data_IF_267497316177
#
_entry.id   IF_267497316177
#
_cell.length_a   1.000
_cell.length_b   1.000
_cell.length_c   1.000
_cell.angle_alpha   90.00
_cell.angle_beta   90.00
_cell.angle_gamma   90.00
#
_symmetry.space_group_name_H-M   'P 1'
#
loop_
_entity.id
_entity.type
_entity.pdbx_description
1 polymer ?
#
# COMPACT_ATOMS: atom_id res chain seq x y z
N UNK A 1 -54.64 -32.29 -8.97
CA UNK A 1 -53.80 -33.42 -8.53
C UNK A 1 -51.91 -32.62 -9.59
N UNK A 2 -52.32 -33.23 -10.44
CA UNK A 2 -51.27 -33.47 -11.59
C UNK A 2 -50.63 -31.72 -11.67
N UNK A 3 -51.49 -30.97 -12.29
CA UNK A 3 -51.21 -29.39 -12.48
C UNK A 3 -50.02 -28.31 -10.92
N UNK A 4 -50.72 -29.52 -10.24
CA UNK A 4 -49.80 -28.09 -8.93
C UNK A 4 -48.10 -29.14 -8.40
N UNK A 5 -48.24 -30.21 -9.46
CA UNK A 5 -47.04 -30.79 -9.85
C UNK A 5 -46.18 -29.95 -10.59
N UNK A 6 -46.88 -30.15 -12.07
CA UNK A 6 -46.19 -29.46 -13.04
C UNK A 6 -45.67 -27.87 -12.73
N UNK A 7 -46.65 -27.14 -11.92
CA UNK A 7 -46.55 -26.08 -11.14
C UNK A 7 -45.14 -25.62 -10.57
N UNK A 8 -45.00 -26.65 -9.70
CA UNK A 8 -43.60 -27.03 -9.07
C UNK A 8 -42.34 -27.23 -9.62
N UNK A 9 -42.43 -28.07 -10.38
CA UNK A 9 -41.58 -28.12 -11.74
C UNK A 9 -41.09 -27.31 -12.31
N UNK A 10 -41.93 -26.64 -13.06
CA UNK A 10 -41.86 -25.29 -13.69
C UNK A 10 -41.17 -24.16 -13.00
N UNK A 11 -41.65 -24.24 -11.88
CA UNK A 11 -40.54 -22.67 -10.83
C UNK A 11 -39.51 -23.33 -10.45
N UNK A 12 -39.38 -24.55 -10.49
CA UNK A 12 -37.86 -25.09 -10.31
C UNK A 12 -36.99 -24.62 -11.38
N UNK A 13 -37.15 -25.44 -12.26
CA UNK A 13 -36.96 -25.07 -13.86
C UNK A 13 -36.77 -23.66 -13.79
N UNK A 14 -37.53 -22.68 -14.05
CA UNK A 14 -37.36 -21.24 -13.98
C UNK A 14 -36.21 -20.70 -13.16
N UNK A 15 -36.24 -20.93 -12.11
CA UNK A 15 -34.94 -20.94 -11.18
C UNK A 15 -33.75 -21.16 -11.51
N UNK A 16 -34.02 -22.64 -12.20
CA UNK A 16 -32.44 -23.31 -12.29
C UNK A 16 -31.86 -22.41 -13.66
N UNK A 17 -32.95 -22.32 -14.42
CA UNK A 17 -32.54 -21.09 -15.79
C UNK A 17 -32.11 -19.97 -15.27
N UNK A 18 -32.31 -19.51 -14.81
CA UNK A 18 -31.91 -17.88 -13.86
C UNK A 18 -30.82 -18.33 -12.89
N UNK A 19 -30.61 -19.16 -12.56
CA UNK A 19 -29.25 -19.03 -11.85
C UNK A 19 -28.45 -19.97 -12.82
N UNK A 20 -28.38 -20.16 -13.95
CA UNK A 20 -27.08 -20.70 -14.67
C UNK A 20 -27.41 -20.13 -15.85
N UNK A 21 -28.49 -18.57 -15.78
CA UNK A 21 -28.06 -17.35 -16.94
C UNK A 21 -27.14 -16.54 -15.97
N UNK A 22 -26.97 -15.96 -14.79
CA UNK A 22 -26.52 -15.67 -13.32
C UNK A 22 -24.98 -16.30 -13.57
N UNK A 23 -24.99 -17.28 -13.42
CA UNK A 23 -23.70 -18.47 -13.32
C UNK A 23 -22.87 -17.78 -14.71
N UNK A 24 -23.47 -17.71 -15.82
CA UNK A 24 -22.62 -17.28 -17.22
C UNK A 24 -21.65 -16.10 -16.96
N UNK A 25 -21.68 -15.43 -15.47
CA UNK A 25 -20.99 -13.96 -15.57
C UNK A 25 -20.52 -14.05 -13.81
N UNK A 26 -20.42 -14.78 -13.18
CA UNK A 26 -20.32 -14.98 -12.07
C UNK A 26 -19.05 -16.07 -11.54
N UNK A 27 -18.02 -16.00 -11.03
CA UNK A 27 -17.01 -16.79 -10.79
C UNK A 27 -17.07 -17.52 -9.26
N UNK A 28 -17.41 -18.66 -8.81
CA UNK A 28 -17.83 -19.04 -7.25
C UNK A 28 -16.37 -19.66 -6.79
N UNK A 29 -16.52 -19.11 -5.62
CA UNK A 29 -15.35 -19.62 -4.59
C UNK A 29 -15.55 -20.03 -3.23
N UNK A 30 -15.24 -21.11 -2.86
CA UNK A 30 -15.86 -22.19 -1.73
C UNK A 30 -14.57 -22.09 -0.90
N UNK A 31 -14.99 -21.85 0.47
CA UNK A 31 -14.24 -21.44 1.70
C UNK A 31 -14.80 -21.50 2.99
N UNK A 32 -13.87 -20.88 3.94
CA UNK A 32 -13.95 -20.59 5.40
C UNK A 32 -15.18 -19.07 5.20
N UNK A 33 -15.40 -18.57 6.04
CA UNK A 33 -16.15 -16.81 5.59
C UNK A 33 -16.06 -16.03 6.78
N UNK A 34 -15.77 -14.66 6.87
CA UNK A 34 -16.19 -13.99 8.00
C UNK A 34 -16.03 -12.48 7.12
N UNK A 35 -16.57 -11.63 8.06
CA UNK A 35 -16.53 -10.12 7.28
C UNK A 35 -14.87 -9.91 7.78
N UNK A 36 -14.53 -8.86 6.80
CA UNK A 36 -13.19 -8.10 6.87
C UNK A 36 -12.63 -7.36 7.56
N UNK A 37 -12.14 -7.47 9.07
CA UNK A 37 -11.91 -6.90 10.03
C UNK A 37 -11.00 -5.81 9.38
N UNK A 38 -10.27 -5.66 8.39
CA UNK A 38 -9.04 -4.59 7.90
C UNK A 38 -9.75 -3.87 6.97
N UNK A 39 -11.47 -3.99 6.39
CA UNK A 39 -11.78 -3.51 4.83
C UNK A 39 -13.45 -3.52 5.32
N UNK A 40 -13.94 -2.67 6.22
CA UNK A 40 -15.26 -2.20 6.30
C UNK A 40 -16.00 -2.68 5.11
N UNK A 41 -17.12 -3.24 4.77
CA UNK A 41 -17.80 -4.09 3.85
C UNK A 41 -17.51 -5.42 2.93
N UNK A 42 -16.48 -5.43 2.84
CA UNK A 42 -16.06 -6.92 2.85
C UNK A 42 -15.94 -8.18 3.50
N UNK A 43 -15.93 -9.38 2.84
CA UNK A 43 -15.31 -10.51 3.14
C UNK A 43 -14.57 -10.92 3.11
N UNK A 44 -14.14 -11.88 4.37
CA UNK A 44 -13.34 -12.59 3.39
C UNK A 44 -13.83 -14.19 3.24
N UNK A 45 -12.93 -14.80 2.49
CA UNK A 45 -13.48 -16.02 2.03
C UNK A 45 -11.82 -16.99 2.34
N UNK A 46 -11.73 -17.91 2.97
CA UNK A 46 -10.42 -18.09 2.86
C UNK A 46 -10.77 -19.98 2.07
N UNK A 47 -10.22 -19.93 0.85
CA UNK A 47 -10.18 -21.11 0.07
C UNK A 47 -9.52 -22.39 0.16
N UNK A 48 -8.45 -22.08 0.90
CA UNK A 48 -7.40 -23.04 1.16
C UNK A 48 -6.37 -22.54 2.28
N UNK A 49 -5.76 -22.68 2.64
CA UNK A 49 -4.07 -22.58 3.45
C UNK A 49 -3.56 -21.77 2.70
N UNK A 50 -3.29 -21.87 1.02
CA UNK A 50 -2.40 -20.86 0.42
C UNK A 50 -3.50 -20.12 -0.37
N UNK A 51 -4.82 -19.88 -0.34
CA UNK A 51 -5.35 -18.97 -1.08
C UNK A 51 -6.39 -18.06 -0.02
N UNK A 52 -6.46 -16.92 0.70
CA UNK A 52 -7.57 -16.32 0.66
C UNK A 52 -7.71 -15.20 0.18
N UNK A 53 -9.33 -14.70 0.08
CA UNK A 53 -9.69 -13.63 -0.44
C UNK A 53 -10.48 -12.60 0.33
N UNK A 54 -10.45 -11.39 -0.20
CA UNK A 54 -11.67 -10.22 0.41
C UNK A 54 -12.36 -9.64 -0.81
N UNK A 55 -13.42 -9.68 -0.59
CA UNK A 55 -14.46 -9.43 -1.52
C UNK A 55 -14.93 -8.24 -1.42
N UNK A 56 -15.71 -7.59 -1.81
CA UNK A 56 -16.77 -6.39 -1.23
C UNK A 56 -18.46 -7.18 -1.39
N UNK A 57 -19.04 -6.71 -0.44
CA UNK A 57 -20.20 -6.79 -0.50
C UNK A 57 -21.27 -6.87 -1.44
N UNK A 58 -20.89 -5.63 -2.57
CA UNK A 58 -21.52 -5.65 -3.53
C UNK A 58 -21.40 -5.99 -5.12
N UNK A 59 -20.00 -7.17 -4.84
CA UNK A 59 -20.26 -7.67 -5.69
C UNK A 59 -20.23 -9.61 -5.78
N UNK A 60 -20.83 -9.60 -4.25
CA UNK A 60 -21.52 -10.89 -4.42
C UNK A 60 -22.60 -10.77 -4.37
N UNK A 61 -23.00 -12.15 -5.68
CA UNK A 61 -24.09 -11.73 -6.84
C UNK A 61 -25.22 -13.30 -5.77
N UNK A 62 -24.53 -14.32 -5.31
CA UNK A 62 -25.29 -15.37 -4.50
C UNK A 62 -24.04 -15.77 -3.13
N UNK A 63 -24.55 -16.19 -2.44
CA UNK A 63 -24.01 -17.13 -1.24
C UNK A 63 -25.02 -18.41 -0.66
N UNK A 64 -24.00 -19.48 -0.48
CA UNK A 64 -24.71 -20.66 -0.17
C UNK A 64 -24.12 -21.10 0.84
N UNK A 65 -24.33 -21.72 1.90
CA UNK A 65 -23.99 -21.98 2.84
C UNK A 65 -23.80 -23.90 3.25
N UNK A 66 -22.38 -24.43 3.47
CA UNK A 66 -22.18 -25.44 2.72
C UNK A 66 -22.02 -26.47 4.73
N UNK A 67 -22.14 -25.57 5.08
CA UNK A 67 -21.13 -26.19 6.57
C UNK A 67 -21.71 -25.48 7.61
N UNK A 68 -21.30 -25.30 8.87
CA UNK A 68 -21.16 -24.02 9.62
C UNK A 68 -20.48 -23.24 9.65
N UNK A 69 -19.68 -23.56 9.32
CA UNK A 69 -18.37 -22.25 8.73
C UNK A 69 -18.08 -22.25 7.59
N UNK A 70 -18.19 -23.31 6.81
CA UNK A 70 -18.07 -23.26 5.34
C UNK A 70 -19.10 -22.79 4.37
N UNK A 71 -18.76 -21.57 3.09
CA UNK A 71 -19.69 -21.21 2.06
C UNK A 71 -18.99 -21.71 0.86
N UNK A 72 -20.25 -21.22 0.07
CA UNK A 72 -19.67 -21.41 -1.73
C UNK A 72 -20.28 -19.66 -2.01
N UNK A 73 -19.32 -18.81 -2.40
CA UNK A 73 -20.06 -17.21 -3.31
C UNK A 73 -19.62 -17.18 -4.73
N UNK A 74 -20.58 -16.55 -5.14
CA UNK A 74 -20.84 -16.74 -6.68
C UNK A 74 -20.46 -14.87 -6.59
N UNK A 75 -19.15 -14.63 -7.06
CA UNK A 75 -18.79 -13.50 -7.02
C UNK A 75 -18.67 -12.59 -8.39
N UNK A 76 -19.13 -11.67 -9.19
CA UNK A 76 -19.67 -11.46 -10.13
C UNK A 76 -18.23 -11.10 -11.14
N UNK A 77 -18.39 -12.09 -12.36
CA UNK A 77 -17.02 -11.77 -13.21
C UNK A 77 -16.35 -10.62 -13.53
N UNK A 78 -14.98 -10.11 -13.07
CA UNK A 78 -14.43 -8.80 -13.18
C UNK A 78 -13.96 -8.31 -12.27
N UNK A 79 -14.64 -8.78 -10.88
CA UNK A 79 -14.70 -7.83 -9.77
C UNK A 79 -13.35 -7.67 -9.13
N UNK A 80 -12.91 -6.63 -8.61
CA UNK A 80 -11.27 -6.80 -8.10
C UNK A 80 -11.55 -7.72 -6.51
N UNK A 81 -10.66 -8.40 -6.14
CA UNK A 81 -10.68 -8.61 -4.96
C UNK A 81 -9.22 -8.96 -4.19
N UNK A 82 -8.67 -8.41 -2.88
CA UNK A 82 -7.79 -8.86 -2.03
C UNK A 82 -6.95 -10.06 -2.21
N UNK A 83 -6.44 -10.93 -2.98
CA UNK A 83 -5.80 -12.11 -2.82
C UNK A 83 -4.60 -12.18 -1.79
N UNK A 84 -4.33 -12.72 -0.45
CA UNK A 84 -3.53 -13.37 0.39
C UNK A 84 -3.13 -14.51 -0.45
N UNK A 85 -2.08 -15.30 -0.76
CA UNK A 85 -1.56 -16.16 -1.32
C UNK A 85 -0.23 -16.64 -1.11
N UNK A 86 0.28 -17.83 -1.00
CA UNK A 86 1.73 -18.11 -0.93
C UNK A 86 1.88 -18.18 -3.06
N UNK A 87 2.92 -16.93 -3.09
CA UNK A 87 3.40 -16.94 -4.61
C UNK A 87 4.36 -18.63 -4.20
N UNK A 88 4.10 -19.46 -4.96
CA UNK A 88 4.97 -20.18 -5.50
C UNK A 88 5.94 -19.68 -7.21
N UNK A 89 7.07 -20.13 -7.35
CA UNK A 89 7.86 -19.65 -8.46
C UNK A 89 7.11 -20.76 -9.69
N UNK A 90 6.93 -19.89 -10.68
CA UNK A 90 6.44 -21.25 -12.40
C UNK A 90 4.93 -21.10 -12.16
N UNK A 91 4.07 -20.73 -11.32
CA UNK A 91 2.56 -20.72 -11.33
C UNK A 91 2.20 -19.86 -12.17
N UNK A 92 1.14 -20.17 -13.21
CA UNK A 92 0.51 -19.11 -14.01
C UNK A 92 -0.46 -17.84 -13.82
N UNK A 93 0.00 -16.72 -14.18
CA UNK A 93 -0.70 -15.44 -13.75
C UNK A 93 -2.41 -15.57 -14.34
N UNK A 94 -3.31 -16.34 -13.80
CA UNK A 94 -4.43 -16.37 -14.44
C UNK A 94 -4.96 -15.63 -13.43
N UNK A 95 -5.60 -14.27 -14.33
CA UNK A 95 -6.25 -13.34 -14.03
C UNK A 95 -6.89 -12.33 -13.47
N UNK A 96 -6.48 -12.11 -12.16
CA UNK A 96 -6.64 -11.25 -11.00
C UNK A 96 -5.67 -9.95 -11.13
N UNK A 97 -6.19 -8.93 -10.67
CA UNK A 97 -5.37 -7.76 -10.90
C UNK A 97 -4.83 -7.77 -8.92
N UNK A 98 -3.17 -7.61 -8.97
CA UNK A 98 -2.75 -7.27 -7.86
C UNK A 98 -3.42 -6.10 -7.01
N UNK A 99 -3.31 -5.94 -5.82
CA UNK A 99 -3.63 -4.43 -5.00
C UNK A 99 -2.23 -3.36 -5.05
N UNK A 100 -3.33 -2.56 -5.91
CA UNK A 100 -1.77 -1.79 -6.82
C UNK A 100 -1.23 -1.06 -5.75
N UNK A 101 -1.53 -0.73 -4.13
CA UNK A 101 -0.87 -0.23 -3.37
C UNK A 101 0.27 -1.21 -2.68
N UNK A 102 0.31 -2.24 -3.03
CA UNK A 102 1.60 -3.43 -2.64
C UNK A 102 2.65 -3.38 -3.82
N UNK A 103 2.40 -3.27 -5.01
CA UNK A 103 3.03 -2.65 -6.08
C UNK A 103 4.17 -2.01 -5.62
N UNK A 104 5.24 -1.93 -6.29
CA UNK A 104 6.51 -0.80 -5.93
C UNK A 104 5.75 0.77 -6.99
N UNK A 105 6.57 1.74 -6.68
CA UNK A 105 5.93 3.03 -7.73
C UNK A 105 7.19 2.50 -8.69
N UNK A 106 7.03 2.97 -9.69
CA UNK A 106 7.67 3.03 -11.03
C UNK A 106 9.23 3.18 -10.68
N UNK A 107 10.23 3.34 -11.40
CA UNK A 107 11.35 4.23 -11.33
C UNK A 107 11.23 5.58 -11.61
N UNK A 108 11.98 6.44 -10.12
CA UNK A 108 12.20 7.68 -10.46
C UNK A 108 12.38 8.54 -11.85
N UNK A 109 11.52 9.04 -12.42
CA UNK A 109 12.20 9.79 -13.57
C UNK A 109 13.12 10.72 -13.27
N UNK A 110 14.62 10.53 -13.52
CA UNK A 110 15.29 11.87 -13.11
C UNK A 110 15.29 12.91 -13.96
N UNK A 111 14.59 14.00 -13.87
CA UNK A 111 14.70 15.60 -14.18
C UNK A 111 15.57 16.18 -13.99
N UNK A 112 15.99 17.13 -14.86
CA UNK A 112 17.11 18.52 -14.51
C UNK A 112 16.62 19.16 -13.19
N UNK A 113 16.98 19.11 -12.25
CA UNK A 113 16.32 20.12 -11.05
C UNK A 113 15.95 19.48 -9.97
N UNK A 114 15.60 18.25 -9.97
CA UNK A 114 15.20 17.28 -9.21
C UNK A 114 15.89 17.17 -8.06
N UNK A 115 15.36 17.16 -6.86
CA UNK A 115 16.14 16.66 -5.34
C UNK A 115 16.94 15.20 -5.79
N UNK A 116 17.78 15.19 -4.40
CA UNK A 116 18.33 13.48 -4.55
C UNK A 116 18.33 13.38 -3.15
N UNK A 117 18.89 11.95 -3.05
CA UNK A 117 18.09 11.04 -2.03
C UNK A 117 19.11 11.56 -0.90
N UNK A 118 19.24 11.09 0.39
CA UNK A 118 20.40 10.57 1.44
C UNK A 118 20.96 9.40 1.48
N UNK A 119 22.14 9.26 0.87
CA UNK A 119 22.84 7.90 -0.48
C UNK A 119 23.04 5.88 -1.08
N UNK A 120 23.71 5.32 -0.98
CA UNK A 120 24.09 3.93 -1.75
C UNK A 120 25.31 3.62 -1.46
N UNK A 121 25.74 2.06 -1.05
CA UNK A 121 25.18 0.88 -1.30
C UNK A 121 26.27 -0.20 -0.99
N UNK A 122 25.73 -1.96 -0.83
CA UNK A 122 26.39 -2.79 -1.59
C UNK A 122 25.49 -3.93 -1.77
N UNK A 123 26.04 -4.52 -2.87
CA UNK A 123 24.35 -5.84 -3.28
C UNK A 123 24.79 -7.07 -2.65
N UNK A 124 24.08 -7.75 -2.73
CA UNK A 124 23.84 -9.39 -3.06
C UNK A 124 22.43 -9.61 -4.04
N UNK A 125 22.24 -10.47 -4.85
CA UNK A 125 21.63 -11.43 -5.79
C UNK A 125 21.07 -12.37 -5.35
N UNK A 126 19.45 -12.68 -4.92
CA UNK A 126 18.93 -14.12 -5.67
C UNK A 126 17.32 -13.73 -5.69
N UNK A 127 17.14 -13.10 -6.88
CA UNK A 127 16.24 -13.44 -7.75
C UNK A 127 14.32 -13.03 -7.36
N UNK A 128 13.94 -13.17 -8.40
CA UNK A 128 12.26 -12.90 -8.51
C UNK A 128 11.28 -11.76 -7.76
N UNK A 129 10.97 -10.61 -8.62
CA UNK A 129 10.79 -10.62 -10.03
C UNK A 129 11.15 -9.15 -10.84
N UNK A 130 11.76 -8.60 -11.82
CA UNK A 130 12.12 -7.39 -12.20
C UNK A 130 12.62 -6.23 -11.47
N UNK A 131 13.76 -6.20 -12.03
CA UNK A 131 14.23 -4.61 -11.48
C UNK A 131 14.07 -3.86 -12.77
N UNK A 132 14.70 -2.36 -11.93
CA UNK A 132 14.21 -1.38 -12.87
C UNK A 132 15.30 -1.17 -13.62
N UNK A 133 15.03 -0.27 -14.69
CA UNK A 133 15.93 0.17 -15.67
C UNK A 133 16.96 1.44 -15.51
N UNK A 134 18.77 1.07 -15.78
CA UNK A 134 19.59 1.77 -15.17
C UNK A 134 18.73 3.54 -15.47
N UNK A 135 19.59 4.40 -14.77
CA UNK A 135 19.31 5.58 -14.13
C UNK A 135 20.39 6.93 -14.83
N UNK A 136 19.43 7.74 -15.63
CA UNK A 136 20.18 8.46 -16.55
C UNK A 136 20.49 9.86 -15.47
N UNK A 137 21.47 10.77 -16.18
CA UNK A 137 22.28 11.62 -15.25
C UNK A 137 22.10 13.26 -15.85
N UNK A 138 21.14 14.06 -15.24
CA UNK A 138 21.19 15.16 -15.48
C UNK A 138 21.88 16.48 -14.65
N UNK A 139 22.27 17.66 -14.85
CA UNK A 139 22.68 18.83 -14.30
C UNK A 139 21.36 19.39 -13.46
N UNK A 140 22.42 19.98 -12.31
CA UNK A 140 21.23 20.97 -10.97
C UNK A 140 20.91 19.87 -10.29
N UNK A 141 20.90 18.36 -10.15
CA UNK A 141 20.73 17.49 -9.00
C UNK A 141 21.65 17.86 -8.19
N UNK A 142 21.24 17.71 -6.63
CA UNK A 142 22.11 17.66 -5.08
C UNK A 142 22.57 16.63 -4.59
N UNK A 143 22.84 16.22 -3.95
CA UNK A 143 23.99 15.30 -3.15
C UNK A 143 23.33 14.86 -1.90
N UNK A 144 24.28 12.67 -2.16
CA UNK A 144 23.29 12.03 -0.97
C UNK A 144 24.30 12.62 0.14
N UNK A 145 23.72 12.15 1.57
CA UNK A 145 24.03 12.65 2.87
C UNK A 145 24.00 11.36 3.65
N UNK A 146 25.55 11.20 3.95
CA UNK A 146 25.29 9.42 5.06
C UNK A 146 24.52 9.99 6.24
N UNK A 147 23.98 8.59 6.70
CA UNK A 147 23.32 8.92 8.21
C UNK A 147 24.76 7.73 9.15
N UNK A 148 25.30 8.69 10.42
CA UNK A 148 25.93 8.11 11.03
C UNK A 148 24.62 7.63 12.36
N UNK A 149 25.15 7.29 13.59
CA UNK A 149 24.21 6.41 14.52
C UNK A 149 24.22 7.04 15.94
N UNK A 150 23.07 7.45 16.50
CA UNK A 150 22.88 8.14 17.98
C UNK A 150 21.34 8.07 18.49
N UNK A 151 21.70 8.03 19.89
CA UNK A 151 20.37 7.80 20.35
C UNK A 151 20.52 8.57 21.34
N UNK A 152 19.58 9.59 21.91
CA UNK A 152 19.09 10.31 23.25
C UNK A 152 17.60 10.58 23.38
N UNK A 153 17.15 10.65 24.61
CA UNK A 153 15.30 10.64 24.48
C UNK A 153 14.89 12.20 25.82
N UNK A 154 13.58 12.31 25.44
CA UNK A 154 12.67 13.10 26.16
C UNK A 154 12.63 14.89 25.84
N UNK A 155 12.45 15.80 26.16
CA UNK A 155 10.74 15.50 26.01
C UNK A 155 10.13 16.86 25.02
N UNK A 156 8.70 16.44 25.30
CA UNK A 156 7.91 17.12 23.95
C UNK A 156 7.46 18.79 23.99
N UNK A 157 8.76 18.42 23.01
CA UNK A 157 8.00 19.62 21.61
C UNK A 157 7.46 18.73 20.88
N UNK A 158 6.99 19.25 19.83
CA UNK A 158 6.69 18.36 18.19
C UNK A 158 8.33 17.86 18.07
N UNK A 159 8.74 17.13 17.23
CA UNK A 159 10.49 17.16 16.45
C UNK A 159 10.53 17.95 15.43
N UNK A 160 11.16 18.65 15.19
CA UNK A 160 11.46 19.54 14.06
C UNK A 160 11.60 18.35 12.61
N UNK A 161 11.34 18.56 11.17
CA UNK A 161 11.10 17.99 10.51
C UNK A 161 12.49 17.70 9.80
N UNK A 162 13.81 18.30 10.15
CA UNK A 162 14.79 18.00 10.27
C UNK A 162 15.69 16.59 10.80
N UNK A 163 14.69 16.69 12.47
CA UNK A 163 15.52 15.12 13.08
C UNK A 163 15.00 14.24 12.72
N UNK A 164 13.81 14.05 11.98
CA UNK A 164 13.17 12.66 10.89
C UNK A 164 14.66 12.25 9.50
N UNK A 165 14.90 13.70 9.36
CA UNK A 165 16.03 13.40 8.13
C UNK A 165 17.56 12.59 9.01
N UNK A 166 17.68 13.10 9.95
CA UNK A 166 18.83 12.57 11.11
C UNK A 166 18.28 11.46 11.17
N UNK A 167 17.59 10.60 11.23
CA UNK A 167 17.14 9.58 11.37
C UNK A 167 16.50 8.58 10.13
N UNK A 168 16.89 9.15 9.10
CA UNK A 168 16.37 8.10 7.89
C UNK A 168 17.37 7.28 7.61
N UNK A 169 16.77 5.80 7.45
CA UNK A 169 17.61 4.55 6.77
C UNK A 169 17.22 4.15 5.89
N UNK A 170 17.59 3.33 4.77
CA UNK A 170 16.86 2.62 3.83
C UNK A 170 16.17 1.18 4.66
N UNK A 171 16.11 1.56 5.85
CA UNK A 171 15.87 -0.22 6.49
C UNK A 171 14.95 0.43 7.63
N UNK A 172 14.03 -0.24 8.20
CA UNK A 172 13.26 -0.69 9.31
C UNK A 172 13.87 -0.99 10.45
N UNK A 173 14.11 -0.76 11.23
CA UNK A 173 14.80 -1.36 12.85
C UNK A 173 13.81 -2.76 13.41
N UNK A 174 12.60 -3.09 12.99
CA UNK A 174 12.26 -4.32 12.82
C UNK A 174 13.03 -5.22 11.92
N UNK A 175 13.39 -4.87 11.04
CA UNK A 175 13.63 -5.97 10.15
C UNK A 175 13.01 -6.02 8.43
N UNK A 176 11.67 -5.78 8.93
CA UNK A 176 10.84 -6.24 7.86
C UNK A 176 11.21 -5.15 6.77
N UNK A 177 10.66 -5.91 5.39
CA UNK A 177 10.94 -4.97 4.26
C UNK A 177 10.08 -5.46 3.40
N UNK A 178 9.53 -5.15 2.51
CA UNK A 178 8.10 -4.74 1.53
C UNK A 178 8.32 -4.56 -0.04
N UNK A 179 7.18 -5.00 -1.12
CA UNK A 179 8.18 -4.21 -2.40
C UNK A 179 7.69 -2.84 -2.38
N UNK A 180 6.80 -1.90 -1.76
CA UNK A 180 7.46 -1.03 -1.27
C UNK A 180 7.30 0.04 0.18
N UNK A 181 8.96 0.47 0.37
CA UNK A 181 9.25 0.57 1.71
C UNK A 181 8.77 2.11 1.59
N UNK A 182 9.08 3.32 0.89
CA UNK A 182 8.51 4.85 0.60
C UNK A 182 8.32 5.23 2.56
N UNK A 183 6.80 4.44 2.86
CA UNK A 183 6.33 4.82 3.97
C UNK A 183 6.88 3.82 4.91
N UNK A 184 7.45 2.86 4.97
CA UNK A 184 8.08 1.93 6.04
C UNK A 184 9.22 2.33 6.68
N UNK A 185 10.09 3.05 5.60
CA UNK A 185 11.33 2.94 6.52
C UNK A 185 11.27 4.85 6.41
N UNK A 186 10.55 5.07 5.90
CA UNK A 186 10.21 6.86 5.99
C UNK A 186 9.59 7.02 7.56
N UNK A 187 8.31 6.41 8.19
CA UNK A 187 7.69 6.24 9.49
C UNK A 187 8.87 5.61 10.17
N UNK A 188 9.68 4.61 10.16
CA UNK A 188 10.69 3.92 11.20
C UNK A 188 11.23 5.43 11.50
N UNK A 189 11.59 6.16 10.48
CA UNK A 189 12.52 7.35 10.92
C UNK A 189 12.02 8.70 11.86
N UNK A 190 10.33 8.68 11.77
CA UNK A 190 9.61 9.36 12.28
C UNK A 190 9.52 9.35 13.77
N UNK A 191 9.37 8.07 13.56
CA UNK A 191 8.84 7.32 14.73
C UNK A 191 10.54 7.50 15.86
N UNK A 192 11.77 7.17 15.70
CA UNK A 192 12.69 7.53 15.87
C UNK A 192 13.21 8.70 16.14
N UNK A 193 12.75 9.70 15.12
CA UNK A 193 12.75 11.10 15.78
C UNK A 193 12.02 11.82 16.97
N UNK A 194 11.25 10.78 17.18
CA UNK A 194 9.98 10.75 18.45
C UNK A 194 8.49 11.20 18.41
N UNK A 195 8.26 10.92 16.79
CA UNK A 195 6.54 10.85 16.90
C UNK A 195 6.25 9.57 16.74
N UNK A 196 6.05 9.53 18.23
CA UNK A 196 5.99 7.99 18.71
C UNK A 196 4.16 8.06 18.66
N UNK A 197 3.41 8.87 17.94
CA UNK A 197 1.94 8.73 18.02
C UNK A 197 1.65 7.84 16.41
N UNK A 198 3.10 7.52 15.87
CA UNK A 198 2.88 6.50 14.47
C UNK A 198 3.26 5.09 15.33
N UNK A 199 3.66 5.03 16.42
CA UNK A 199 3.56 3.32 17.06
C UNK A 199 2.22 2.93 17.38
N UNK A 200 1.23 3.63 18.23
CA UNK A 200 0.12 3.20 18.82
C UNK A 200 -0.90 3.24 17.62
N UNK A 201 -2.03 2.81 17.84
CA UNK A 201 -3.47 3.31 17.29
C UNK A 201 -3.88 4.74 16.85
N UNK A 202 -3.84 4.96 15.50
CA UNK A 202 -3.75 5.87 14.97
C UNK A 202 -4.75 6.38 13.61
N UNK A 203 -6.00 7.06 13.35
CA UNK A 203 -6.98 7.22 12.81
C UNK A 203 -6.81 7.18 11.54
N UNK A 204 -5.41 7.58 11.21
CA UNK A 204 -4.80 7.60 10.07
C UNK A 204 -3.87 7.14 9.24
N UNK A 205 -3.75 5.40 10.02
CA UNK A 205 -2.86 4.68 9.99
C UNK A 205 -3.08 3.12 9.79
N UNK A 206 -3.41 2.11 9.26
CA UNK A 206 -4.52 1.14 9.11
C UNK A 206 -3.52 0.27 8.76
N UNK A 207 -2.54 0.66 7.85
CA UNK A 207 -1.20 -0.98 7.59
C UNK A 207 0.13 -0.61 8.66
N UNK A 208 0.09 -1.87 8.88
CA UNK A 208 1.09 -1.66 9.73
C UNK A 208 2.14 -3.13 9.45
N UNK A 209 3.32 -3.16 9.79
CA UNK A 209 4.45 -3.75 9.50
C UNK A 209 4.59 -5.18 10.51
N UNK A 210 4.59 -6.51 10.36
CA UNK A 210 4.53 -7.70 11.29
C UNK A 210 5.31 -7.97 12.23
N UNK A 211 6.40 -7.31 11.95
CA UNK A 211 7.01 -7.23 13.73
C UNK A 211 6.62 -6.53 14.73
N UNK A 212 6.92 -6.81 15.73
CA UNK A 212 6.42 -6.05 16.77
C UNK A 212 6.94 -4.53 16.98
N UNK A 213 7.92 -4.40 15.68
CA UNK A 213 7.80 -3.12 15.64
C UNK A 213 6.44 -1.40 14.91
N UNK A 214 5.57 -2.62 14.55
CA UNK A 214 4.61 -1.85 14.43
C UNK A 214 4.56 -0.46 13.28
N UNK A 215 5.26 -0.52 12.47
CA UNK A 215 5.72 0.84 11.88
C UNK A 215 4.60 0.98 11.11
N UNK A 216 4.05 2.07 10.11
CA UNK A 216 3.43 2.74 9.16
C UNK A 216 3.92 2.00 7.88
N UNK A 217 2.90 1.33 7.04
CA UNK A 217 3.81 0.71 5.81
C UNK A 217 3.09 1.54 4.31
N UNK A 218 2.22 1.90 4.22
CA UNK A 218 1.28 2.74 2.97
C UNK A 218 1.70 4.10 3.15
N UNK A 219 2.24 4.31 2.15
CA UNK A 219 2.03 6.05 1.67
C UNK A 219 0.77 6.86 1.50
N UNK A 220 -0.28 6.50 1.71
CA UNK A 220 -1.75 7.28 1.45
C UNK A 220 -2.16 7.23 3.16
N UNK A 221 -1.72 6.18 3.81
CA UNK A 221 -1.43 6.21 5.61
C UNK A 221 -0.80 7.95 6.15
N UNK A 222 0.52 7.75 5.63
CA UNK A 222 1.30 8.76 5.93
C UNK A 222 0.97 9.62 5.55
N UNK A 223 -0.04 9.89 4.59
CA UNK A 223 -0.09 11.08 3.79
C UNK A 223 -1.48 11.93 4.28
N UNK A 224 -2.62 11.04 4.81
CA UNK A 224 -3.49 11.44 5.42
C UNK A 224 -2.92 11.87 6.99
N UNK A 225 -2.05 11.07 7.57
CA UNK A 225 -1.64 12.40 8.60
C UNK A 225 -0.87 13.09 8.33
N UNK A 226 0.31 13.36 7.29
CA UNK A 226 0.86 14.77 6.88
C UNK A 226 -0.37 15.90 7.25
N UNK A 227 -1.42 15.23 6.43
CA UNK A 227 -2.38 16.20 6.01
C UNK A 227 -3.30 16.88 7.76
N UNK A 228 -3.27 15.72 8.46
CA UNK A 228 -3.95 15.88 9.88
C UNK A 228 -2.59 16.82 10.82
N UNK A 229 -1.45 17.10 9.97
CA UNK A 229 0.21 17.68 11.31
C UNK A 229 -0.24 18.91 10.69
N UNK A 230 -0.18 19.10 9.01
CA UNK A 230 -0.10 20.37 8.46
C UNK A 230 -1.03 22.04 8.30
N UNK A 231 0.30 22.84 9.55
CA UNK A 231 -0.09 24.30 9.68
C UNK A 231 0.22 25.06 8.20
N UNK A 232 1.13 24.50 7.51
CA UNK A 232 1.21 24.91 5.88
C UNK A 232 1.20 23.44 4.60
N UNK A 233 1.19 24.26 3.97
CA UNK A 233 0.98 23.30 2.92
C UNK A 233 1.39 24.07 1.33
N UNK A 234 2.07 23.49 0.58
CA UNK A 234 2.52 23.63 -1.11
C UNK A 234 2.01 22.06 -2.10
N UNK A 235 1.57 22.64 -2.97
CA UNK A 235 1.81 21.90 -4.29
C UNK A 235 3.29 22.27 -5.09
N UNK A 236 3.71 22.64 -4.73
CA UNK A 236 5.16 22.98 -5.71
C UNK A 236 6.25 23.17 -4.52
N UNK A 237 7.33 22.35 -4.95
CA UNK A 237 9.16 22.63 -4.22
C UNK A 237 9.66 23.35 -4.59
N UNK A 238 10.06 24.70 -3.35
CA UNK A 238 10.54 25.75 -3.59
C UNK A 238 12.06 25.45 -3.09
N UNK A 239 13.25 26.46 -3.31
CA UNK A 239 14.05 26.45 -2.36
C UNK A 239 14.48 27.49 -1.57
N UNK A 240 15.18 26.77 -0.17
CA UNK A 240 15.05 27.94 0.65
C UNK A 240 14.22 28.27 1.53
N UNK A 241 13.19 27.09 1.58
CA UNK A 241 11.63 27.53 2.14
C UNK A 241 11.51 25.99 3.78
N UNK A 242 12.54 25.71 4.08
CA UNK A 242 12.49 24.56 5.46
C UNK A 242 12.63 23.59 4.66
N UNK A 243 12.36 22.24 5.31
CA UNK A 243 11.97 21.01 5.82
C UNK A 243 10.60 21.18 5.37
N UNK A 244 10.01 19.55 4.52
CA UNK A 244 9.00 19.15 4.52
C UNK A 244 8.29 18.26 3.97
N UNK A 245 7.67 17.00 4.95
CA UNK A 245 7.08 16.14 4.62
C UNK A 245 6.35 15.95 3.58
N UNK A 246 6.81 15.69 1.49
CA UNK A 246 6.22 15.03 0.72
C UNK A 246 5.61 13.79 0.71
N UNK A 247 4.28 13.65 0.31
CA UNK A 247 3.63 13.08 -0.64
C UNK A 247 3.96 13.20 -2.30
N UNK A 248 4.05 12.37 -3.17
CA UNK A 248 4.24 12.48 -4.93
C UNK A 248 3.09 11.75 -5.18
N UNK A 249 2.39 12.14 -6.22
CA UNK A 249 1.64 11.00 -6.95
C UNK A 249 0.72 11.37 -8.43
N UNK A 250 1.26 10.17 -9.21
CA UNK A 250 0.46 10.24 -10.73
C UNK A 250 -0.17 8.99 -10.87
N UNK A 251 -1.46 8.77 -10.33
CA UNK A 251 -2.83 8.43 -10.39
C UNK A 251 -2.71 7.68 -11.76
N UNK A 252 -2.39 7.69 -12.49
CA UNK A 252 -2.39 6.98 -14.16
C UNK A 252 -1.15 6.49 -14.37
N UNK A 253 0.11 6.59 -13.42
CA UNK A 253 1.19 5.73 -13.41
C UNK A 253 0.98 4.52 -12.32
N UNK A 254 0.78 5.39 -10.64
CA UNK A 254 1.08 4.63 -9.51
C UNK A 254 -0.06 5.12 -8.31
N UNK A 255 -1.41 4.57 -8.16
CA UNK A 255 -2.30 4.88 -7.44
C UNK A 255 -1.62 4.34 -6.10
N UNK A 256 -0.94 4.12 -5.62
CA UNK A 256 -0.31 3.68 -4.27
C UNK A 256 0.55 5.29 -3.26
N UNK A 257 0.86 6.42 -4.51
CA UNK A 257 1.65 7.36 -4.58
C UNK A 257 3.14 7.02 -3.16
N UNK A 258 3.86 8.02 -3.59
CA UNK A 258 5.10 8.17 -2.75
C UNK A 258 5.48 8.80 -1.66
N UNK A 259 6.08 8.83 -0.85
CA UNK A 259 6.69 9.42 0.91
C UNK A 259 7.82 9.67 0.66
N UNK A 260 8.64 10.68 1.04
CA UNK A 260 9.65 11.43 1.15
C UNK A 260 9.85 12.51 2.11
N UNK A 261 10.63 12.61 2.83
CA UNK A 261 10.96 14.29 3.18
C UNK A 261 12.20 15.35 2.41
N UNK A 262 11.43 16.20 2.81
CA UNK A 262 12.40 17.18 1.60
C UNK A 262 13.30 18.21 2.26
N UNK A 263 14.26 18.41 2.34
CA UNK A 263 15.11 19.70 3.00
C UNK A 263 14.98 20.26 1.67
N UNK A 264 14.31 21.48 1.34
CA UNK A 264 14.20 22.87 0.54
C UNK A 264 15.74 23.54 0.67
N UNK A 265 16.29 23.35 1.72
CA UNK A 265 17.55 24.45 2.15
C UNK A 265 18.78 24.21 1.20
N UNK A 266 18.85 22.70 2.07
CA UNK A 266 20.24 21.96 1.45
C UNK A 266 19.89 21.26 -0.42
N UNK A 267 18.13 21.40 -0.61
CA UNK A 267 17.88 20.56 -1.45
C UNK A 267 17.62 18.97 -1.72
N UNK A 268 17.70 18.49 -0.48
CA UNK A 268 18.05 17.40 -0.22
C UNK A 268 16.67 16.27 -0.27
N UNK A 269 16.40 15.39 -0.49
CA UNK A 269 15.44 14.15 -0.33
C UNK A 269 15.65 13.05 1.03
N UNK A 270 15.36 13.03 1.98
CA UNK A 270 15.14 11.38 2.87
C UNK A 270 14.04 10.87 2.32
N UNK A 271 13.98 9.80 1.66
CA UNK A 271 13.60 8.56 0.86
C UNK A 271 13.68 8.09 -0.05
N UNK A 272 12.84 6.43 -0.32
CA UNK A 272 13.66 5.54 -1.81
C UNK A 272 13.49 6.29 -2.93
N UNK A 273 13.17 7.28 -3.16
CA UNK A 273 12.94 7.88 -4.68
C UNK A 273 12.51 9.24 -4.54
N UNK A 274 12.40 9.87 -5.41
CA UNK A 274 11.94 11.27 -5.95
C UNK A 274 11.11 11.16 -7.27
N UNK A 275 9.75 11.80 -7.47
CA UNK A 275 8.99 11.68 -8.28
C UNK A 275 9.06 13.19 -9.01
N UNK A 276 9.59 13.95 -9.69
CA UNK A 276 9.59 15.41 -10.10
C UNK A 276 8.36 15.65 -11.10
N UNK A 277 8.15 14.73 -12.11
CA UNK A 277 6.60 14.40 -12.85
C UNK A 277 5.63 14.27 -12.27
N UNK A 278 5.40 14.28 -11.19
CA UNK A 278 4.07 13.79 -10.23
C UNK A 278 3.54 15.09 -9.78
N UNK A 279 2.17 14.86 -9.21
CA UNK A 279 1.78 16.11 -8.47
C UNK A 279 2.19 16.08 -7.24
N UNK A 280 3.03 17.03 -6.77
CA UNK A 280 3.57 16.91 -5.60
C UNK A 280 2.61 17.78 -4.26
N UNK A 281 2.52 17.35 -3.25
CA UNK A 281 1.64 17.62 -1.89
C UNK A 281 2.98 17.50 -0.71
N UNK A 282 3.09 19.12 -0.49
CA UNK A 282 3.91 19.13 0.79
C UNK A 282 3.54 19.45 1.77
N UNK A 283 3.91 19.39 3.17
CA UNK A 283 3.26 19.85 4.16
C UNK A 283 4.56 20.05 5.18
N UNK A 284 4.14 21.15 6.13
CA UNK A 284 4.82 21.68 7.18
C UNK A 284 3.76 21.59 8.92
N UNK A 285 4.79 21.70 9.48
CA UNK A 285 4.28 22.16 10.87
C UNK A 285 5.26 22.45 11.61
#
# INVERSE_FOLDING_TARGET
MAEHFMKAQQGDLSSLMERAAKHNSTVPFEGYSREDGNIPGNIVVVVSDESVYSFANSDIMEREQLGEDRVRVWVRAGATAFRMSRIRAGEPEDSFTVAMEHIAPPASPRLAGDPTAASASVADEQMEHIAPPPSEGLAGAPSYAGGDTAQVTVPRVLPPLSSVGSHWTESCLGGDTFANNCAHFLSDAFIRAGYTELTTANPYINARCYTYARRPIRARDMWAWFQSRAVRRSNTPTRNTGWWAVFQLNEAAYWGGHVLLLDTDAWRYYGTGYYGTWNQYLYQW
#
